data_IF_107430970263
#
_entry.id   IF_107430970263
#
_cell.length_a   1.000
_cell.length_b   1.000
_cell.length_c   1.000
_cell.angle_alpha   90.00
_cell.angle_beta   90.00
_cell.angle_gamma   90.00
#
_symmetry.space_group_name_H-M   'P 1'
#
loop_
_entity.id
_entity.type
_entity.pdbx_description
1 polymer ?
#
# COMPACT_ATOMS: atom_id res chain seq x y z
N UNK A 1 -4.36 -17.29 17.67
CA UNK A 1 -3.80 -17.35 18.21
C UNK A 1 -2.18 -17.41 17.76
N UNK A 2 -1.71 -16.33 16.55
CA UNK A 2 -0.93 -16.79 15.46
C UNK A 2 0.44 -15.98 16.48
N UNK A 3 0.77 -16.54 17.62
CA UNK A 3 1.61 -15.65 18.48
C UNK A 3 3.30 -16.96 18.60
N UNK A 4 3.42 -17.46 17.55
CA UNK A 4 4.43 -18.12 17.76
C UNK A 4 5.71 -18.59 16.41
N UNK A 5 5.29 -17.46 15.46
CA UNK A 5 6.10 -17.57 14.24
C UNK A 5 7.27 -16.55 13.98
N UNK A 6 7.14 -15.64 14.77
CA UNK A 6 8.58 -14.60 14.38
C UNK A 6 9.54 -14.93 14.45
N UNK A 7 10.18 -15.22 13.84
CA UNK A 7 11.80 -15.59 13.30
C UNK A 7 12.06 -14.67 14.16
N UNK A 8 13.47 -15.13 15.09
CA UNK A 8 14.44 -13.97 15.98
C UNK A 8 15.00 -13.05 14.69
N UNK A 9 15.15 -11.79 14.58
CA UNK A 9 16.08 -11.32 13.84
C UNK A 9 17.64 -11.96 13.62
N UNK A 10 18.19 -12.87 13.00
CA UNK A 10 19.26 -12.81 12.96
C UNK A 10 20.17 -11.75 13.11
N UNK A 11 21.98 -12.17 13.69
CA UNK A 11 22.58 -10.86 14.31
C UNK A 11 23.40 -10.73 12.63
N UNK A 12 23.05 -11.28 12.05
CA UNK A 12 23.93 -10.93 10.85
C UNK A 12 23.11 -10.67 8.91
N UNK A 13 22.19 -9.76 8.95
CA UNK A 13 21.14 -9.74 7.97
C UNK A 13 20.85 -11.26 7.61
N UNK A 14 19.41 -11.50 6.82
CA UNK A 14 19.18 -12.20 6.44
C UNK A 14 19.90 -12.50 4.29
N UNK A 15 20.03 -13.42 4.31
CA UNK A 15 20.13 -13.67 2.68
C UNK A 15 19.39 -14.11 2.09
N UNK A 16 19.00 -13.98 1.13
CA UNK A 16 17.55 -14.30 -0.15
C UNK A 16 17.53 -15.52 -0.40
N UNK A 17 18.51 -16.53 -0.22
CA UNK A 17 18.21 -18.33 0.30
C UNK A 17 17.86 -18.21 1.62
N UNK A 18 17.99 -17.24 2.27
CA UNK A 18 17.40 -17.77 3.91
C UNK A 18 16.06 -17.18 3.67
N UNK A 19 15.26 -15.82 2.96
CA UNK A 19 13.75 -15.10 3.34
C UNK A 19 13.72 -16.13 2.34
N UNK A 20 13.97 -16.48 1.13
CA UNK A 20 13.02 -17.98 0.38
C UNK A 20 12.67 -19.03 0.95
N UNK A 21 13.90 -19.15 1.99
CA UNK A 21 13.53 -20.71 2.51
C UNK A 21 12.56 -21.09 3.77
N UNK A 22 12.82 -19.19 4.37
CA UNK A 22 12.07 -19.44 5.11
C UNK A 22 10.51 -19.23 5.04
N UNK A 23 10.33 -18.15 4.10
CA UNK A 23 9.06 -18.64 3.23
C UNK A 23 8.27 -19.07 2.52
N UNK A 24 9.32 -20.77 2.08
CA UNK A 24 9.13 -22.06 2.05
C UNK A 24 8.27 -22.70 3.49
N UNK A 25 9.00 -22.67 3.99
CA UNK A 25 8.93 -23.19 5.12
C UNK A 25 7.50 -23.04 6.45
N UNK A 26 7.31 -21.31 5.78
CA UNK A 26 6.11 -20.62 6.45
C UNK A 26 4.92 -21.65 5.91
N UNK A 27 4.96 -21.41 3.93
CA UNK A 27 3.95 -21.92 3.43
C UNK A 27 3.62 -23.59 3.65
N UNK A 28 4.68 -24.51 4.04
CA UNK A 28 4.70 -25.52 4.46
C UNK A 28 3.98 -25.91 5.50
N UNK A 29 4.20 -25.61 6.68
CA UNK A 29 3.40 -25.50 7.76
C UNK A 29 2.10 -24.40 8.08
N UNK A 30 1.99 -23.35 7.11
CA UNK A 30 0.83 -22.97 7.08
C UNK A 30 -0.66 -23.28 6.03
N UNK A 31 -0.17 -24.08 5.22
CA UNK A 31 -0.90 -25.22 4.51
C UNK A 31 -1.97 -25.94 4.89
N UNK A 32 -1.37 -26.77 5.96
CA UNK A 32 -2.25 -27.94 6.69
C UNK A 32 -3.65 -26.99 7.59
N UNK A 33 -3.05 -25.83 8.25
CA UNK A 33 -3.67 -25.77 9.06
C UNK A 33 -4.52 -24.15 8.63
N UNK A 34 -3.89 -23.24 7.43
CA UNK A 34 -4.60 -21.70 7.27
C UNK A 34 -4.66 -21.75 5.74
N UNK A 35 -4.26 -23.03 4.98
CA UNK A 35 -4.87 -23.18 3.39
C UNK A 35 -3.96 -22.10 2.54
N UNK A 36 -2.83 -21.31 3.24
CA UNK A 36 -1.96 -20.65 2.28
C UNK A 36 -1.08 -19.81 3.29
N UNK A 37 -0.81 -18.78 2.56
CA UNK A 37 0.34 -17.45 3.44
C UNK A 37 0.23 -16.62 2.53
N UNK A 38 -0.21 -15.53 3.07
CA UNK A 38 -0.07 -13.78 2.21
C UNK A 38 1.46 -13.29 2.81
N UNK A 39 2.14 -13.61 2.17
CA UNK A 39 3.11 -12.31 2.27
C UNK A 39 3.22 -11.37 2.10
N UNK A 40 2.95 -9.72 2.61
CA UNK A 40 3.48 -8.26 2.51
C UNK A 40 4.49 -8.28 2.48
N UNK A 41 5.09 -7.45 1.72
CA UNK A 41 5.92 -6.08 1.80
C UNK A 41 6.09 -5.03 1.79
N UNK A 42 6.04 -4.58 2.82
CA UNK A 42 6.00 -3.25 2.99
C UNK A 42 6.97 -2.26 2.42
N UNK A 43 6.74 -1.62 1.75
CA UNK A 43 7.97 -0.07 1.70
C UNK A 43 8.58 -0.44 0.53
N UNK A 44 8.39 -1.54 -0.04
CA UNK A 44 9.13 -2.42 -0.94
C UNK A 44 10.05 -1.63 -2.21
N UNK A 45 9.70 -0.09 -2.62
CA UNK A 45 10.02 0.87 -3.46
C UNK A 45 11.41 1.28 -2.76
N UNK A 46 11.62 1.15 -1.40
CA UNK A 46 13.07 1.36 -1.11
C UNK A 46 13.46 0.32 -0.99
N UNK A 47 13.50 -1.14 -0.98
CA UNK A 47 14.59 -1.87 -1.80
C UNK A 47 14.87 -1.23 -3.25
N UNK A 48 14.34 -1.19 -3.93
CA UNK A 48 14.08 -0.83 -4.90
C UNK A 48 15.36 0.45 -5.13
N UNK A 49 15.00 1.32 -4.39
CA UNK A 49 16.17 2.60 -4.34
C UNK A 49 17.33 1.76 -4.12
N UNK A 50 17.51 1.30 -3.08
CA UNK A 50 18.51 1.00 -2.68
C UNK A 50 19.75 -0.13 -3.38
N UNK A 51 18.51 -0.99 -4.07
CA UNK A 51 20.05 -1.38 -5.45
C UNK A 51 20.39 -0.59 -6.06
N UNK A 52 19.76 0.44 -6.55
CA UNK A 52 20.13 1.08 -7.16
C UNK A 52 21.56 1.85 -6.35
N UNK A 53 21.26 2.05 -5.07
CA UNK A 53 22.98 2.95 -4.82
C UNK A 53 23.88 2.08 -4.02
N UNK A 54 23.54 0.64 -3.90
CA UNK A 54 24.26 -0.15 -2.70
C UNK A 54 24.86 -1.40 -3.60
N UNK A 55 24.45 -1.75 -4.22
CA UNK A 55 24.34 -3.26 -5.50
C UNK A 55 23.61 -4.34 -4.83
N UNK A 56 22.01 -3.34 -4.25
CA UNK A 56 21.32 -4.56 -3.42
C UNK A 56 20.83 -5.79 -4.56
N UNK A 57 20.49 -6.55 -4.27
CA UNK A 57 19.97 -7.73 -5.62
C UNK A 57 18.63 -7.53 -5.34
N UNK A 58 18.20 -7.05 -6.50
CA UNK A 58 16.18 -7.08 -6.15
C UNK A 58 16.04 -8.47 -6.91
N UNK A 59 16.81 -9.52 -7.26
CA UNK A 59 16.36 -10.70 -7.74
C UNK A 59 15.53 -11.63 -6.58
N UNK A 60 15.51 -11.29 -5.48
CA UNK A 60 14.71 -11.91 -4.43
C UNK A 60 13.21 -11.95 -4.63
N UNK A 61 12.71 -10.18 -5.16
CA UNK A 61 11.65 -10.25 -5.67
C UNK A 61 10.88 -11.27 -7.07
N UNK A 62 11.65 -11.39 -7.94
CA UNK A 62 11.20 -12.70 -8.75
C UNK A 62 11.20 -13.71 -8.58
N UNK A 63 12.41 -14.19 -7.51
CA UNK A 63 12.51 -15.80 -6.91
C UNK A 63 11.10 -15.88 -5.90
N UNK A 64 10.39 -14.46 -5.17
CA UNK A 64 9.55 -14.70 -4.46
C UNK A 64 8.14 -14.67 -5.68
N UNK A 65 8.01 -13.99 -6.45
CA UNK A 65 7.11 -14.32 -7.03
C UNK A 65 7.13 -15.71 -8.20
N UNK A 66 8.05 -16.13 -8.54
CA UNK A 66 8.28 -17.56 -9.41
C UNK A 66 7.81 -18.33 -7.91
N UNK A 67 8.21 -18.07 -6.71
CA UNK A 67 7.47 -19.51 -5.75
C UNK A 67 5.75 -19.03 -5.34
N UNK A 68 5.81 -17.82 -5.90
CA UNK A 68 4.45 -17.82 -5.58
C UNK A 68 3.73 -18.22 -6.76
N UNK A 69 3.75 -18.07 -8.00
CA UNK A 69 3.23 -18.87 -9.40
C UNK A 69 3.46 -20.63 -9.18
N UNK A 70 4.35 -21.19 -8.62
CA UNK A 70 4.32 -22.33 -8.34
C UNK A 70 3.90 -22.67 -7.19
N UNK A 71 3.20 -22.06 -6.61
CA UNK A 71 2.29 -22.51 -4.92
C UNK A 71 1.27 -22.82 -5.30
N UNK A 72 0.49 -23.04 -6.90
CA UNK A 72 -0.75 -23.11 -7.00
C UNK A 72 -1.73 -21.82 -6.34
N UNK A 73 -1.51 -21.05 -5.82
CA UNK A 73 -2.58 -19.80 -5.13
C UNK A 73 -2.31 -20.28 -3.41
N UNK A 74 -1.11 -20.72 -3.30
CA UNK A 74 -1.19 -21.20 -1.80
C UNK A 74 -0.25 -20.09 -0.94
N UNK A 75 0.41 -19.56 -2.05
CA UNK A 75 1.38 -18.32 -1.88
C UNK A 75 1.11 -17.49 -2.40
N UNK A 76 0.65 -15.87 -1.61
CA UNK A 76 0.09 -14.54 -2.38
C UNK A 76 1.38 -13.78 -1.96
N UNK A 77 2.19 -13.08 -3.03
CA UNK A 77 2.99 -11.95 -2.58
C UNK A 77 2.57 -10.71 -2.70
N UNK A 78 2.21 -9.05 -2.08
CA UNK A 78 1.40 -8.19 -1.67
C UNK A 78 3.01 -7.42 -1.37
N UNK A 79 3.35 -6.57 -2.66
CA UNK A 79 4.49 -5.44 -2.38
C UNK A 79 3.77 -4.15 -2.13
N UNK A 80 4.00 -3.57 -1.46
CA UNK A 80 3.30 -2.31 -1.13
C UNK A 80 4.37 -0.81 -1.64
N UNK A 81 3.98 0.30 -2.74
CA UNK A 81 4.66 0.64 -3.27
C UNK A 81 3.56 2.17 -3.39
N UNK A 82 4.56 3.62 -2.62
CA UNK A 82 4.33 4.51 -2.55
C UNK A 82 3.84 5.07 -4.13
N UNK A 83 4.47 5.13 -4.77
CA UNK A 83 4.33 5.73 -6.31
C UNK A 83 4.29 4.70 -7.61
N UNK A 84 4.09 4.70 -8.40
CA UNK A 84 3.96 3.45 -9.36
C UNK A 84 5.18 2.78 -9.90
N UNK A 85 5.17 1.82 -10.15
CA UNK A 85 6.66 1.30 -10.32
C UNK A 85 7.29 1.77 -11.41
N UNK A 86 6.81 2.36 -12.33
CA UNK A 86 7.66 2.70 -13.88
C UNK A 86 8.25 3.82 -13.31
N UNK A 87 7.84 5.21 -11.90
CA UNK A 87 8.42 6.32 -11.43
C UNK A 87 9.84 5.94 -10.49
N UNK A 88 9.53 4.97 -10.26
CA UNK A 88 11.23 4.56 -9.49
C UNK A 88 11.86 4.16 -10.78
N UNK A 89 11.45 3.63 -11.73
CA UNK A 89 12.39 3.49 -12.58
C UNK A 89 13.33 4.14 -13.56
N UNK A 90 12.38 5.77 -13.36
CA UNK A 90 13.11 7.05 -14.08
C UNK A 90 14.43 7.82 -13.87
N UNK A 91 14.86 6.84 -12.57
CA UNK A 91 15.76 7.43 -11.76
C UNK A 91 17.04 6.86 -11.75
N UNK A 92 17.26 5.75 -12.78
CA UNK A 92 18.33 4.55 -12.70
C UNK A 92 18.89 3.96 -14.75
N UNK A 93 19.67 3.55 -14.02
CA UNK A 93 20.69 3.07 -15.55
C UNK A 93 19.56 2.22 -16.43
N UNK A 94 19.43 1.96 -17.53
CA UNK A 94 19.35 1.24 -18.45
C UNK A 94 19.32 -0.16 -18.33
N UNK A 95 20.25 -0.64 -17.87
CA UNK A 95 20.79 -2.03 -17.52
C UNK A 95 19.39 -2.37 -15.98
N UNK A 96 19.39 -1.59 -14.91
CA UNK A 96 18.50 -1.82 -13.83
C UNK A 96 17.03 -1.76 -14.08
N UNK A 97 16.92 -0.69 -14.96
CA UNK A 97 15.50 -0.94 -15.46
C UNK A 97 14.97 -2.06 -16.43
N UNK A 98 15.96 -2.64 -17.54
CA UNK A 98 15.95 -3.85 -17.77
C UNK A 98 15.42 -4.67 -17.13
N UNK A 99 16.33 -5.05 -15.90
CA UNK A 99 16.07 -6.11 -14.49
C UNK A 99 14.97 -5.95 -13.83
N UNK A 100 13.90 -4.55 -13.49
CA UNK A 100 13.22 -4.18 -13.01
C UNK A 100 11.93 -4.57 -13.52
N UNK A 101 11.74 -4.41 -15.33
CA UNK A 101 10.78 -4.60 -15.98
C UNK A 101 11.07 -6.33 -16.29
N UNK A 102 12.14 -7.32 -16.05
CA UNK A 102 11.76 -8.19 -15.78
C UNK A 102 10.34 -8.72 -14.22
N UNK A 103 10.57 -8.05 -13.08
CA UNK A 103 10.36 -8.17 -11.59
C UNK A 103 8.57 -8.10 -12.11
N UNK A 104 8.83 -6.78 -12.33
CA UNK A 104 7.33 -6.38 -12.89
C UNK A 104 6.06 -6.95 -13.76
N UNK A 105 6.63 -7.20 -14.53
CA UNK A 105 6.08 -8.23 -15.38
C UNK A 105 5.66 -9.78 -14.65
N UNK A 106 6.33 -10.19 -13.31
CA UNK A 106 5.41 -11.12 -12.28
C UNK A 106 4.66 -10.94 -11.85
N UNK A 107 4.14 -9.53 -11.16
CA UNK A 107 3.20 -9.38 -10.57
C UNK A 107 2.13 -7.95 -11.65
N UNK A 108 1.05 -7.78 -10.77
CA UNK A 108 -0.17 -7.51 -11.05
C UNK A 108 -0.06 -5.87 -10.69
N UNK A 109 0.01 -5.33 -10.68
CA UNK A 109 -0.21 -3.98 -10.66
C UNK A 109 -1.64 -3.50 -10.13
N UNK A 110 -2.23 -3.18 -8.92
CA UNK A 110 -3.23 -3.02 -7.97
C UNK A 110 -3.43 -1.25 -7.56
N UNK A 111 -3.79 -0.08 -8.57
CA UNK A 111 -3.76 1.11 -8.49
C UNK A 111 -4.78 1.31 -7.50
N UNK A 112 -4.11 1.34 -5.54
CA UNK A 112 -4.94 1.66 -4.69
C UNK A 112 -5.66 3.44 -4.75
N UNK A 113 -6.63 3.23 -5.83
CA UNK A 113 -6.76 5.40 -5.78
C UNK A 113 -8.07 5.38 -4.97
N UNK A 114 -7.71 5.80 -4.18
CA UNK A 114 -8.78 6.39 -2.79
C UNK A 114 -9.61 7.45 -3.70
N UNK A 115 -11.06 7.31 -3.84
CA UNK A 115 -11.95 8.47 -4.32
C UNK A 115 -11.70 9.78 -3.06
N UNK A 116 -11.53 10.60 -3.76
CA UNK A 116 -11.45 12.01 -2.95
C UNK A 116 -12.33 12.47 -1.56
N UNK A 117 -13.67 11.74 -1.85
CA UNK A 117 -14.92 11.24 -1.08
C UNK A 117 -14.57 10.94 0.15
N UNK A 118 -14.04 9.53 -0.12
CA UNK A 118 -13.61 8.57 0.62
C UNK A 118 -12.31 9.11 1.32
N UNK A 119 -11.10 9.60 0.99
CA UNK A 119 -10.07 10.47 1.64
C UNK A 119 -10.77 11.66 2.89
N UNK A 120 -11.95 12.42 2.07
CA UNK A 120 -12.51 13.64 3.10
C UNK A 120 -13.20 12.29 3.75
N UNK A 121 -14.14 11.40 4.23
CA UNK A 121 -14.49 10.68 5.14
C UNK A 121 -13.60 9.89 6.36
N UNK A 122 -12.78 9.17 5.43
CA UNK A 122 -11.44 8.86 6.78
C UNK A 122 -11.00 10.38 7.49
N UNK A 123 -10.73 11.52 7.04
CA UNK A 123 -10.03 12.72 7.79
C UNK A 123 -11.20 13.38 8.60
N UNK A 124 -12.36 12.93 8.33
CA UNK A 124 -13.94 13.35 9.01
C UNK A 124 -13.94 12.62 10.41
N UNK A 125 -13.70 11.01 10.26
CA UNK A 125 -13.39 10.04 11.01
C UNK A 125 -12.63 10.21 12.32
N UNK A 126 -11.27 10.87 11.33
CA UNK A 126 -9.83 10.74 12.52
C UNK A 126 -9.76 11.43 13.05
N UNK A 127 -10.65 12.94 13.34
CA UNK A 127 -10.82 14.29 13.54
C UNK A 127 -12.03 14.24 14.71
N UNK A 128 -11.27 14.12 16.22
CA UNK A 128 -12.20 14.55 17.26
C UNK A 128 -12.07 16.25 17.62
N UNK A 129 -13.10 16.58 17.86
CA UNK A 129 -13.55 18.03 18.19
C UNK A 129 -14.98 18.34 18.89
N UNK A 130 -14.49 19.01 20.30
CA UNK A 130 -15.42 19.10 20.86
C UNK A 130 -16.63 20.32 20.80
N UNK A 131 -16.00 21.12 20.04
CA UNK A 131 -16.55 22.52 19.62
C UNK A 131 -16.47 23.19 18.34
N UNK A 132 -17.33 23.29 17.34
CA UNK A 132 -17.59 23.44 15.93
C UNK A 132 -18.57 25.21 16.19
N UNK A 133 -17.67 26.15 15.38
CA UNK A 133 -18.53 26.98 15.19
C UNK A 133 -19.73 27.20 14.35
N UNK A 134 -20.93 27.63 14.87
CA UNK A 134 -22.29 27.53 13.98
C UNK A 134 -21.84 28.37 12.54
N UNK A 135 -20.98 29.24 12.53
CA UNK A 135 -20.70 29.91 11.08
C UNK A 135 -19.75 28.90 10.07
N UNK A 136 -19.17 27.90 10.42
CA UNK A 136 -18.79 26.50 9.84
C UNK A 136 -19.93 25.70 8.78
N UNK A 137 -20.59 25.61 9.70
CA UNK A 137 -21.96 24.76 8.64
C UNK A 137 -22.06 25.82 7.63
N UNK A 138 -22.67 27.34 7.62
CA UNK A 138 -22.73 27.90 6.29
C UNK A 138 -21.44 27.11 5.04
N UNK A 139 -20.41 27.75 5.62
CA UNK A 139 -18.70 27.39 4.95
C UNK A 139 -19.43 26.12 4.08
N UNK A 140 -19.44 24.82 4.78
CA UNK A 140 -19.39 23.74 4.63
C UNK A 140 -20.55 23.71 3.37
N UNK A 141 -21.72 24.18 3.54
CA UNK A 141 -22.88 23.80 3.19
C UNK A 141 -22.52 24.65 1.16
N UNK A 142 -21.68 25.68 1.39
CA UNK A 142 -21.37 26.38 0.13
C UNK A 142 -20.17 25.73 -0.60
N UNK A 143 -19.62 25.17 0.39
CA UNK A 143 -18.49 24.23 -0.29
C UNK A 143 -18.75 23.14 -1.17
N UNK A 144 -19.76 22.20 -0.31
CA UNK A 144 -20.37 20.97 -0.83
C UNK A 144 -21.05 21.55 -1.99
N UNK A 145 -21.81 22.51 -1.99
CA UNK A 145 -22.63 23.32 -3.42
C UNK A 145 -21.93 23.13 -4.70
N UNK A 146 -20.61 23.88 -4.34
CA UNK A 146 -19.79 24.27 -5.22
C UNK A 146 -19.05 23.30 -6.08
N UNK A 147 -18.99 21.81 -5.34
CA UNK A 147 -17.72 21.02 -5.21
C UNK A 147 -18.77 20.14 -6.43
N UNK A 148 -20.31 20.14 -6.20
CA UNK A 148 -21.12 19.11 -6.45
C UNK A 148 -22.36 19.73 -7.32
N UNK A 149 -21.51 20.63 -8.26
CA UNK A 149 -22.78 21.65 -9.48
C UNK A 149 -23.60 20.38 -10.36
N UNK A 150 -22.71 19.58 -10.17
CA UNK A 150 -23.67 18.45 -11.76
C UNK A 150 -24.55 17.20 -10.94
N UNK A 151 -23.88 16.82 -9.51
CA UNK A 151 -24.95 16.07 -8.81
C UNK A 151 -25.53 16.28 -7.60
N UNK A 152 -26.07 17.68 -7.52
CA UNK A 152 -26.74 18.53 -6.22
C UNK A 152 -27.35 16.98 -4.68
N UNK A 153 -27.71 16.40 -5.26
CA UNK A 153 -28.12 15.33 -4.65
C UNK A 153 -26.99 14.87 -3.60
N UNK A 154 -25.88 14.96 -3.98
CA UNK A 154 -24.70 14.24 -3.30
C UNK A 154 -24.23 15.62 -1.94
N UNK A 155 -24.76 17.06 -2.18
CA UNK A 155 -24.16 18.07 -1.62
C UNK A 155 -24.47 17.93 -0.15
N UNK A 156 -25.69 17.23 0.17
CA UNK A 156 -26.18 16.87 2.02
C UNK A 156 -24.79 16.07 2.55
N UNK A 157 -24.82 14.79 1.74
CA UNK A 157 -23.53 13.71 2.49
C UNK A 157 -22.66 14.47 2.59
N UNK A 158 -21.72 15.60 1.28
CA UNK A 158 -20.51 16.33 1.64
C UNK A 158 -20.72 16.65 2.20
N UNK A 159 -21.76 17.94 2.77
CA UNK A 159 -21.60 19.22 3.70
C UNK A 159 -21.39 18.65 5.27
N UNK A 160 -21.80 17.33 5.68
CA UNK A 160 -22.33 16.37 6.75
C UNK A 160 -20.50 15.95 7.18
N UNK A 161 -19.93 15.64 6.31
CA UNK A 161 -18.28 15.02 5.80
C UNK A 161 -17.32 16.82 5.75
N UNK A 162 -17.99 17.28 5.42
CA UNK A 162 -16.83 18.63 5.64
C UNK A 162 -17.20 19.10 6.91
N UNK A 163 -18.27 19.32 7.28
CA UNK A 163 -18.31 19.69 9.21
C UNK A 163 -17.87 18.97 9.72
N UNK A 164 -17.63 18.05 9.84
CA UNK A 164 -17.20 16.55 10.41
C UNK A 164 -15.67 16.87 10.30
N UNK A 165 -15.08 17.49 9.51
CA UNK A 165 -13.71 17.57 9.49
C UNK A 165 -13.26 19.01 10.09
N UNK A 166 -14.11 19.87 10.28
CA UNK A 166 -13.42 20.89 11.23
C UNK A 166 -12.06 20.12 12.59
N UNK A 167 -10.95 21.30 12.38
CA UNK A 167 -10.50 22.95 12.49
C UNK A 167 -9.84 22.36 11.02
N UNK A 168 -10.38 21.52 10.06
CA UNK A 168 -9.59 21.97 8.79
C UNK A 168 -10.57 22.52 7.71
N UNK A 169 -10.36 23.61 7.03
CA UNK A 169 -11.26 24.16 5.85
C UNK A 169 -11.48 23.01 5.04
N UNK A 170 -12.90 22.83 3.98
CA UNK A 170 -12.90 22.12 2.84
C UNK A 170 -12.04 22.33 2.11
N UNK A 171 -11.73 23.42 1.77
CA UNK A 171 -10.82 23.48 0.46
C UNK A 171 -8.97 23.15 0.69
N UNK A 172 -8.84 22.62 1.80
CA UNK A 172 -7.44 22.31 2.25
C UNK A 172 -7.64 20.77 2.22
#
# INVERSE_FOLDING_TARGET
QAAGLVPRKPRGGWTEDKVVSVTAEALNNGVEEFGGVILFIDEMGKFLEAAVHQDADIYIFQRLAEAAARSNGRLIVVGILHQAFEEYAHRISHEIRNEWAKIQGRYVDLPVNVAADEQIALISRAIECDSRPTAFNSVALKVAELTRLDRPAEAGWLTHTFEACWPLHPVV
#
